data_IF_149082014735
#
_entry.id   IF_149082014735
#
_cell.length_a   1.000
_cell.length_b   1.000
_cell.length_c   1.000
_cell.angle_alpha   90.00
_cell.angle_beta   90.00
_cell.angle_gamma   90.00
#
_symmetry.space_group_name_H-M   'P 1'
#
loop_
_entity.id
_entity.type
_entity.pdbx_description
1 polymer ?
#
# COMPACT_ATOMS: atom_id res chain seq x y z
N UNK A 1 -4.25 11.13 -18.17
CA UNK A 1 -4.79 9.47 -18.60
C UNK A 1 -4.99 8.56 -18.14
N UNK A 2 -6.34 8.30 -18.29
CA UNK A 2 -6.85 7.41 -17.40
C UNK A 2 -5.93 5.60 -17.25
N UNK A 3 -5.56 5.55 -15.74
CA UNK A 3 -4.72 4.19 -15.74
C UNK A 3 -2.96 5.41 -14.63
N UNK A 4 -2.99 6.81 -14.61
CA UNK A 4 -1.90 7.48 -13.61
C UNK A 4 -1.45 6.81 -12.86
N UNK A 5 -3.17 6.72 -12.14
CA UNK A 5 -2.45 6.35 -10.59
C UNK A 5 -2.34 4.89 -10.65
N UNK A 6 -2.80 3.75 -11.71
CA UNK A 6 -2.19 2.35 -11.20
C UNK A 6 -0.78 2.56 -11.68
N UNK A 7 -0.20 3.22 -12.57
CA UNK A 7 1.08 3.45 -13.23
C UNK A 7 2.06 3.30 -11.86
N UNK A 8 1.25 4.87 -11.31
CA UNK A 8 2.18 4.69 -9.56
C UNK A 8 2.58 3.78 -8.63
N UNK A 9 1.09 3.20 -8.85
CA UNK A 9 1.28 2.00 -7.80
C UNK A 9 2.14 0.96 -8.18
N UNK A 10 2.49 0.85 -9.71
CA UNK A 10 2.68 -0.51 -10.00
C UNK A 10 4.30 0.10 -9.82
N UNK A 11 5.01 1.47 -10.32
CA UNK A 11 6.38 2.10 -9.99
C UNK A 11 6.88 1.78 -7.99
N UNK A 12 5.56 2.51 -7.53
CA UNK A 12 6.02 1.59 -6.29
C UNK A 12 6.26 0.28 -5.63
N UNK A 13 5.09 -0.02 -6.44
CA UNK A 13 5.34 -1.70 -5.85
C UNK A 13 6.75 -2.30 -6.75
N UNK A 14 7.25 -1.42 -7.98
CA UNK A 14 8.25 -2.50 -8.37
C UNK A 14 9.86 -1.88 -7.65
N UNK A 15 10.04 -0.51 -7.23
CA UNK A 15 10.63 -0.21 -6.13
C UNK A 15 10.73 -0.67 -5.12
N UNK A 16 9.58 -0.88 -4.20
CA UNK A 16 9.37 -2.05 -2.82
C UNK A 16 9.70 -3.04 -2.71
N UNK A 17 9.33 -4.01 -3.97
CA UNK A 17 10.03 -5.31 -3.95
C UNK A 17 12.28 -5.39 -4.46
N UNK A 18 12.09 -4.54 -5.35
CA UNK A 18 13.99 -4.04 -5.86
C UNK A 18 14.38 -3.89 -4.29
N UNK A 19 13.73 -2.27 -3.65
CA UNK A 19 14.58 -2.58 -2.41
C UNK A 19 14.70 -3.98 -1.33
N UNK A 20 13.30 -4.69 -1.11
CA UNK A 20 13.14 -6.10 -0.24
C UNK A 20 15.04 -6.92 -0.88
N UNK A 21 14.58 -6.58 -1.50
CA UNK A 21 15.53 -8.28 -2.14
C UNK A 21 17.07 -7.30 -2.56
N UNK A 22 17.27 -6.53 -3.08
CA UNK A 22 18.72 -5.47 -2.73
C UNK A 22 19.55 -5.44 -1.20
N UNK A 23 18.53 -4.73 -0.81
CA UNK A 23 18.93 -4.56 0.54
C UNK A 23 18.85 -5.92 1.89
N UNK A 24 18.54 -7.40 1.28
CA UNK A 24 17.82 -8.28 2.18
C UNK A 24 17.49 -8.28 3.46
N UNK A 25 16.44 -7.06 2.97
CA UNK A 25 15.46 -6.49 4.04
C UNK A 25 14.52 -7.62 5.03
N UNK A 26 14.64 -8.41 5.83
CA UNK A 26 13.90 -8.68 7.17
C UNK A 26 12.84 -7.65 7.55
N UNK A 27 11.46 -8.15 6.86
CA UNK A 27 10.18 -7.12 6.91
C UNK A 27 9.83 -7.90 7.98
N UNK A 28 9.60 -9.28 8.42
CA UNK A 28 8.71 -9.71 9.15
C UNK A 28 9.20 -11.39 9.82
N UNK A 29 8.97 -11.75 10.70
CA UNK A 29 9.66 -12.32 11.47
C UNK A 29 8.91 -13.93 10.51
N UNK A 30 7.96 -14.08 10.21
CA UNK A 30 7.13 -15.16 9.67
C UNK A 30 5.97 -14.71 8.40
N UNK A 31 6.25 -15.59 7.61
CA UNK A 31 5.66 -15.71 6.77
C UNK A 31 3.90 -15.15 6.60
N UNK A 32 3.15 -16.03 8.20
CA UNK A 32 2.08 -15.81 8.45
C UNK A 32 2.30 -14.46 9.19
N UNK A 33 2.82 -13.84 10.06
CA UNK A 33 2.66 -12.38 10.30
C UNK A 33 2.61 -11.64 8.92
N UNK A 34 3.30 -11.88 7.70
CA UNK A 34 3.06 -10.42 6.89
C UNK A 34 1.36 -10.90 6.09
N UNK A 35 0.86 -11.83 6.06
CA UNK A 35 -0.09 -12.57 5.56
C UNK A 35 -1.19 -11.50 6.55
N UNK A 36 -0.97 -12.40 7.92
CA UNK A 36 -2.10 -11.40 8.73
C UNK A 36 -2.30 -9.59 8.79
N UNK A 37 -0.66 -9.15 9.14
CA UNK A 37 -0.73 -7.97 9.23
C UNK A 37 -0.73 -7.14 8.52
N UNK A 38 -0.89 -7.61 7.12
CA UNK A 38 -0.76 -7.35 5.25
C UNK A 38 -2.78 -7.05 5.33
N UNK A 39 -3.35 -8.06 5.68
CA UNK A 39 -4.90 -8.44 5.93
C UNK A 39 -5.63 -7.60 6.59
N UNK A 40 -4.89 -7.23 7.72
CA UNK A 40 -5.57 -6.22 8.96
C UNK A 40 -5.25 -5.17 8.56
N UNK A 41 -4.71 -4.45 8.07
CA UNK A 41 -4.05 -3.37 7.60
C UNK A 41 -5.17 -2.77 6.28
N UNK A 42 -4.96 -4.08 5.53
CA UNK A 42 -6.12 -3.64 3.86
C UNK A 42 -7.59 -3.75 4.55
N UNK A 43 -8.07 -4.43 5.49
CA UNK A 43 -9.19 -4.56 6.27
C UNK A 43 -9.50 -3.15 6.86
N UNK A 44 -8.79 -2.51 7.76
CA UNK A 44 -9.12 -1.09 8.29
C UNK A 44 -8.91 0.20 7.52
N UNK A 45 -8.13 -0.45 6.52
CA UNK A 45 -8.06 1.03 5.24
C UNK A 45 -9.21 0.66 4.74
N UNK A 46 -9.45 -0.13 3.45
CA UNK A 46 -10.88 -0.23 3.49
C UNK A 46 -12.14 0.05 4.25
N UNK A 47 -12.40 -0.07 5.45
CA UNK A 47 -13.66 0.10 6.21
C UNK A 47 -13.27 1.55 6.47
N UNK A 48 -12.33 2.34 6.70
CA UNK A 48 -11.96 3.58 7.10
C UNK A 48 -12.16 4.89 5.39
N UNK A 49 -11.71 3.89 4.89
CA UNK A 49 -12.13 4.57 3.11
C UNK A 49 -13.43 4.77 3.02
N UNK A 50 -13.97 3.65 2.58
CA UNK A 50 -14.98 3.27 2.52
C UNK A 50 -16.11 3.80 3.63
N UNK A 51 -16.08 4.97 4.86
CA UNK A 51 -16.92 5.32 5.66
C UNK A 51 -16.45 6.58 5.34
N UNK A 52 -15.53 7.30 5.16
CA UNK A 52 -14.80 8.62 4.67
C UNK A 52 -16.15 8.78 3.53
N UNK A 53 -15.76 7.79 2.30
CA UNK A 53 -16.29 8.52 1.24
C UNK A 53 -18.12 8.24 1.50
N UNK A 54 -18.72 6.90 1.86
CA UNK A 54 -19.67 7.41 2.40
C UNK A 54 -20.54 8.53 2.98
N UNK A 55 -19.72 9.14 4.14
CA UNK A 55 -20.00 10.24 4.49
C UNK A 55 -19.80 11.77 3.72
N UNK A 56 -19.43 11.51 2.42
CA UNK A 56 -18.94 12.81 1.61
C UNK A 56 -17.37 13.49 1.84
N UNK A 57 -16.92 12.64 2.82
CA UNK A 57 -15.51 13.61 2.94
C UNK A 57 -14.22 13.38 1.92
N UNK A 58 -14.57 12.55 1.14
CA UNK A 58 -13.96 12.08 -0.48
C UNK A 58 -14.11 12.07 -1.38
N UNK A 59 -14.04 12.30 -2.35
CA UNK A 59 -14.27 12.17 -3.71
C UNK A 59 -13.75 11.63 -4.67
N UNK A 60 -13.62 10.14 -5.31
CA UNK A 60 -12.35 9.73 -6.78
C UNK A 60 -13.32 10.34 -8.28
N UNK A 61 -11.85 11.00 -8.23
CA UNK A 61 -12.43 11.89 -9.74
C UNK A 61 -12.26 10.68 -10.27
N UNK A 62 -13.15 9.88 -11.51
CA UNK A 62 -13.09 8.79 -12.45
C UNK A 62 -12.55 9.36 -13.63
N UNK A 63 -11.68 10.42 -13.93
CA UNK A 63 -10.90 10.53 -15.29
C UNK A 63 -9.98 10.23 -14.55
N UNK A 64 -9.42 9.92 -13.40
CA UNK A 64 -7.58 9.78 -13.68
C UNK A 64 -7.30 8.33 -12.74
N UNK A 65 -8.66 7.73 -12.78
CA UNK A 65 -8.65 5.75 -12.55
C UNK A 65 -9.21 4.90 -13.74
N UNK A 66 -9.05 3.82 -13.80
CA UNK A 66 -9.46 2.39 -14.73
C UNK A 66 -10.69 2.79 -15.54
N UNK A 67 -11.47 3.26 -14.26
CA UNK A 67 -13.03 3.05 -14.37
C UNK A 67 -13.69 2.04 -13.67
N UNK A 68 -12.81 1.01 -12.98
CA UNK A 68 -13.11 0.06 -12.19
C UNK A 68 -13.64 0.41 -10.68
N UNK A 69 -14.62 0.30 -10.49
CA UNK A 69 -15.23 0.87 -8.76
C UNK A 69 -15.62 -0.21 -8.37
N UNK A 70 -14.93 -0.86 -6.85
CA UNK A 70 -15.90 -2.19 -6.27
C UNK A 70 -16.19 -1.72 -5.20
N UNK A 71 -17.56 -1.67 -5.13
CA UNK A 71 -18.63 -0.59 -3.96
C UNK A 71 -18.23 0.48 -3.91
N UNK A 72 -18.13 1.38 -3.22
CA UNK A 72 -17.29 2.85 -3.34
C UNK A 72 -15.98 3.37 -3.47
N UNK A 73 -15.57 2.96 -3.88
CA UNK A 73 -13.92 2.93 -4.21
C UNK A 73 -13.43 2.55 -5.95
N UNK A 74 -12.46 2.92 -6.52
CA UNK A 74 -11.40 2.32 -7.18
C UNK A 74 -10.93 1.33 -7.03
N UNK A 75 -10.32 0.96 -7.78
CA UNK A 75 -10.06 -0.52 -7.70
C UNK A 75 -8.18 -0.22 -7.14
N UNK A 76 -8.02 1.06 -7.36
CA UNK A 76 -6.52 1.36 -7.19
C UNK A 76 -6.43 1.74 -5.66
N UNK A 77 -7.05 1.93 -5.14
CA UNK A 77 -7.23 2.20 -3.52
C UNK A 77 -6.90 1.08 -3.31
N UNK A 78 -8.03 -0.07 -3.53
CA UNK A 78 -7.50 -1.28 -2.70
C UNK A 78 -6.36 -2.05 -2.71
N UNK A 79 -5.71 -1.68 -4.16
CA UNK A 79 -4.37 -1.68 -4.34
C UNK A 79 -3.09 -0.80 -3.56
N UNK A 80 -3.72 0.61 -3.52
CA UNK A 80 -3.09 1.89 -2.08
C UNK A 80 -2.62 0.61 -0.74
N UNK A 81 -4.50 0.18 -0.61
CA UNK A 81 -4.17 -0.28 1.08
C UNK A 81 -3.11 -1.20 1.21
N UNK A 82 -3.00 -2.18 0.32
CA UNK A 82 -1.94 -3.14 -0.10
C UNK A 82 -0.47 -2.83 0.06
N UNK A 83 -0.39 -2.02 -1.05
CA UNK A 83 0.96 -0.94 -1.92
C UNK A 83 1.80 -0.34 -0.54
N UNK A 84 0.97 0.83 -0.29
CA UNK A 84 1.81 1.81 0.51
C UNK A 84 1.91 1.48 2.00
N UNK A 85 1.69 0.06 2.94
CA UNK A 85 1.75 -0.53 4.23
C UNK A 85 3.27 -1.19 3.91
N UNK A 86 3.37 -1.76 2.65
CA UNK A 86 4.33 -2.54 2.48
C UNK A 86 5.55 -2.08 2.20
N UNK A 87 5.53 -0.82 1.15
CA UNK A 87 6.15 0.33 1.14
C UNK A 87 7.01 0.99 2.24
N UNK A 88 5.95 1.52 3.34
CA UNK A 88 6.49 2.24 4.57
C UNK A 88 7.17 1.03 5.62
N UNK A 89 6.93 0.32 5.66
CA UNK A 89 7.45 -0.78 6.34
C UNK A 89 9.00 -1.09 5.59
N UNK A 90 9.38 -0.95 4.09
CA UNK A 90 10.48 -1.54 3.72
C UNK A 90 11.10 0.05 3.76
N UNK A 91 10.39 1.00 4.10
CA UNK A 91 11.70 2.15 4.25
C UNK A 91 11.90 2.42 5.78
N UNK A 92 11.17 1.71 6.01
CA UNK A 92 11.39 1.73 7.82
C UNK A 92 13.02 0.94 7.75
N UNK A 93 12.74 -0.58 7.90
CA UNK A 93 13.78 -1.11 7.34
C UNK A 93 14.74 -0.90 6.70
N UNK A 94 14.78 -0.34 5.67
CA UNK A 94 15.71 0.23 5.40
C UNK A 94 16.86 1.41 6.19
N UNK A 95 16.32 1.90 6.17
CA UNK A 95 16.76 2.93 7.37
C UNK A 95 16.98 2.72 8.73
N UNK A 96 16.35 1.74 9.43
CA UNK A 96 17.07 0.66 10.48
C UNK A 96 18.18 0.37 10.39
N UNK A 97 18.43 -0.64 8.78
CA UNK A 97 19.66 -1.39 8.51
C UNK A 97 20.81 -0.21 8.69
N UNK A 98 20.77 1.23 7.97
CA UNK A 98 21.98 2.06 7.58
C UNK A 98 22.11 2.64 8.86
N UNK A 99 21.08 3.40 9.52
CA UNK A 99 21.55 4.03 10.88
C UNK A 99 22.12 3.26 11.98
N UNK A 100 22.34 1.71 11.89
CA UNK A 100 22.87 1.13 12.72
C UNK A 100 21.82 1.55 14.15
N UNK A 101 20.54 1.38 14.13
CA UNK A 101 19.94 1.98 14.86
C UNK A 101 20.04 0.59 15.84
N UNK A 102 20.81 0.33 17.07
CA UNK A 102 20.94 -0.98 17.64
C UNK A 102 19.77 -1.18 18.46
N UNK A 103 18.66 -1.71 18.73
CA UNK A 103 18.01 -1.75 19.78
C UNK A 103 18.71 -2.19 21.02
#
# INVERSE_FOLDING_TARGET
MASEYLIILLIVLGITIWLEKTCHLQLFNTKKERVIITLVLFLIGVAWDTFAIYRGHWLFLPEKNLGITIGLMPLEEYLFMLIQPYFIITIYKLVESKLKIKK
#
